data_IF_839411403377
#
_entry.id   IF_839411403377
#
_cell.length_a   1.000
_cell.length_b   1.000
_cell.length_c   1.000
_cell.angle_alpha   90.00
_cell.angle_beta   90.00
_cell.angle_gamma   90.00
#
_symmetry.space_group_name_H-M   'P 1'
#
loop_
_entity.id
_entity.type
_entity.pdbx_description
1 polymer ?
#
# COMPACT_ATOMS: atom_id res chain seq x y z
N UNK A 1 -10.04 -0.70 17.74
CA UNK A 1 -9.65 -2.34 16.74
C UNK A 1 -9.97 -2.61 16.61
N UNK A 2 -11.36 -3.20 16.08
CA UNK A 2 -12.19 -4.38 16.46
C UNK A 2 -11.81 -5.23 15.79
N UNK A 3 -11.42 -6.58 16.85
CA UNK A 3 -11.01 -8.00 17.04
C UNK A 3 -12.41 -9.00 16.45
N UNK A 4 -12.85 -8.57 15.76
CA UNK A 4 -13.99 -9.50 14.97
C UNK A 4 -13.51 -10.31 13.97
N UNK A 5 -13.25 -11.77 14.56
CA UNK A 5 -12.47 -12.97 13.62
C UNK A 5 -13.44 -12.90 12.67
N UNK A 6 -13.33 -12.69 10.99
CA UNK A 6 -14.61 -13.17 10.47
C UNK A 6 -14.75 -14.66 10.51
N UNK A 7 -16.09 -14.93 10.45
CA UNK A 7 -16.27 -16.55 10.37
C UNK A 7 -16.47 -16.93 9.05
N UNK A 8 -15.41 -17.18 8.53
CA UNK A 8 -15.09 -17.82 6.71
C UNK A 8 -16.03 -19.21 6.59
N UNK A 9 -16.10 -19.53 5.29
CA UNK A 9 -17.14 -20.80 5.31
C UNK A 9 -15.98 -21.54 4.64
N UNK A 10 -15.72 -22.92 4.18
CA UNK A 10 -14.74 -23.24 4.29
C UNK A 10 -14.41 -23.50 2.67
N UNK A 11 -15.00 -23.08 1.77
CA UNK A 11 -14.93 -22.20 0.26
C UNK A 11 -15.39 -20.89 0.07
N UNK A 12 -15.07 -20.08 0.84
CA UNK A 12 -14.95 -18.53 0.60
C UNK A 12 -13.61 -18.05 0.44
N UNK A 13 -13.25 -17.54 -1.05
CA UNK A 13 -11.72 -16.80 -1.34
C UNK A 13 -11.49 -15.29 -0.80
N UNK A 14 -10.48 -15.64 0.30
CA UNK A 14 -10.20 -14.62 0.90
C UNK A 14 -9.16 -13.60 0.07
N UNK A 15 -9.06 -12.28 -0.16
CA UNK A 15 -8.55 -11.17 -1.11
C UNK A 15 -7.79 -10.48 0.16
N UNK A 16 -6.54 -10.37 0.76
CA UNK A 16 -6.09 -9.07 1.33
C UNK A 16 -5.77 -8.00 0.55
N UNK A 17 -5.99 -6.63 0.81
CA UNK A 17 -5.56 -5.32 -0.01
C UNK A 17 -5.15 -4.79 0.82
N UNK A 18 -3.54 -4.37 1.29
CA UNK A 18 -2.90 -3.61 2.03
C UNK A 18 -1.83 -2.56 1.16
N UNK A 19 -2.28 -1.49 1.67
CA UNK A 19 -1.21 -0.24 1.57
C UNK A 19 0.11 -0.84 2.26
N UNK A 20 1.63 -1.25 1.32
CA UNK A 20 2.80 -1.81 1.77
C UNK A 20 3.62 -0.83 1.77
N UNK A 21 4.66 -0.39 2.35
CA UNK A 21 5.65 0.68 2.12
C UNK A 21 6.79 0.08 1.54
N UNK A 22 7.21 0.37 0.13
CA UNK A 22 8.35 0.04 -0.75
C UNK A 22 9.48 0.90 -0.72
N UNK A 23 10.34 0.87 0.27
CA UNK A 23 12.03 1.95 0.23
C UNK A 23 12.07 1.78 -1.35
N UNK A 24 12.70 3.31 -1.45
CA UNK A 24 13.70 3.52 -2.66
C UNK A 24 14.61 4.50 -2.38
N UNK A 25 15.48 4.49 -3.57
CA UNK A 25 16.67 5.52 -3.38
C UNK A 25 16.09 6.65 -3.24
N UNK A 26 17.52 7.85 -3.32
CA UNK A 26 16.61 9.24 -3.15
C UNK A 26 17.25 9.68 -4.56
N UNK A 27 15.62 10.77 -5.09
CA UNK A 27 15.52 11.15 -6.38
C UNK A 27 16.72 12.57 -6.49
N UNK A 28 17.47 12.95 -7.36
CA UNK A 28 18.21 14.05 -7.50
C UNK A 28 16.76 14.86 -8.14
N UNK A 29 15.79 14.44 -9.03
CA UNK A 29 14.91 15.28 -9.02
C UNK A 29 13.56 15.51 -7.51
N UNK A 30 13.92 17.30 -7.51
CA UNK A 30 13.60 17.34 -5.71
C UNK A 30 11.76 17.57 -5.81
N UNK A 31 10.91 17.44 -7.28
CA UNK A 31 10.04 17.03 -7.31
C UNK A 31 9.55 15.50 -6.70
N UNK A 32 10.45 14.61 -7.03
CA UNK A 32 10.18 13.45 -7.04
C UNK A 32 10.33 13.44 -5.47
N UNK A 33 11.39 13.61 -5.11
CA UNK A 33 11.78 13.55 -3.69
C UNK A 33 11.01 13.78 -2.55
N UNK A 34 10.24 15.08 -2.82
CA UNK A 34 9.14 15.16 -2.03
C UNK A 34 8.31 14.71 -1.94
N UNK A 35 7.47 14.18 -3.17
CA UNK A 35 6.29 13.22 -3.06
C UNK A 35 6.77 11.95 -2.06
N UNK A 36 8.00 11.44 -2.34
CA UNK A 36 8.63 9.97 -2.02
C UNK A 36 8.97 9.83 -0.44
N UNK A 37 9.80 11.49 0.00
CA UNK A 37 10.09 11.14 1.50
C UNK A 37 8.44 11.40 2.22
N UNK A 38 8.47 9.74 2.84
CA UNK A 38 7.81 9.47 4.19
C UNK A 38 7.91 10.64 5.18
N UNK A 39 7.19 11.20 6.19
CA UNK A 39 7.84 11.90 6.95
C UNK A 39 7.79 10.98 8.15
N UNK A 40 6.26 9.71 8.08
CA UNK A 40 6.16 8.93 9.56
C UNK A 40 7.26 8.24 9.55
N UNK A 41 8.08 7.41 8.49
CA UNK A 41 9.14 6.80 8.60
C UNK A 41 10.61 7.69 8.32
N UNK A 42 10.59 8.77 7.55
CA UNK A 42 12.21 9.33 7.68
C UNK A 42 12.54 8.57 6.78
N UNK A 43 12.27 8.66 5.56
CA UNK A 43 12.68 7.84 4.14
C UNK A 43 12.31 8.21 2.71
N UNK A 44 12.70 7.61 1.50
CA UNK A 44 12.33 7.87 0.64
C UNK A 44 11.09 6.52 0.67
N UNK A 45 10.04 6.46 0.21
CA UNK A 45 9.24 5.44 -0.08
C UNK A 45 8.04 5.70 -0.93
N UNK A 46 7.87 4.39 -1.46
CA UNK A 46 6.29 4.54 -2.38
C UNK A 46 5.34 3.59 -2.12
N UNK A 47 3.81 4.05 -1.58
CA UNK A 47 3.01 2.87 -1.24
C UNK A 47 2.11 2.39 -2.45
N UNK A 48 2.62 1.12 -2.50
CA UNK A 48 1.92 0.19 -2.99
C UNK A 48 0.50 -0.31 -2.54
N UNK A 49 -0.70 -0.56 -3.24
CA UNK A 49 -1.51 -1.54 -2.68
C UNK A 49 -1.46 -3.29 -3.31
N UNK A 50 -1.02 -4.14 -2.12
CA UNK A 50 -1.00 -5.40 -2.43
C UNK A 50 -1.79 -6.23 -2.30
N UNK A 51 -2.25 -6.77 -3.46
CA UNK A 51 -3.41 -7.40 -3.71
C UNK A 51 -2.51 -9.03 -3.15
N UNK A 52 -2.94 -9.90 -2.17
CA UNK A 52 -2.97 -11.18 -2.30
C UNK A 52 -3.66 -12.17 -1.46
N UNK A 53 -3.94 -13.49 -1.58
CA UNK A 53 -4.23 -14.53 -1.08
C UNK A 53 -4.34 -14.71 0.20
N UNK A 54 -5.37 -15.41 1.33
CA UNK A 54 -4.59 -15.23 2.79
C UNK A 54 -3.54 -16.09 2.86
N UNK A 55 -2.88 -16.91 2.25
CA UNK A 55 -1.95 -17.89 2.15
C UNK A 55 -0.56 -16.96 1.86
N UNK A 56 -0.91 -15.78 1.27
CA UNK A 56 0.48 -15.18 0.40
C UNK A 56 0.97 -15.15 -0.80
N UNK A 57 0.01 -15.62 -1.14
CA UNK A 57 -0.01 -15.29 -3.14
C UNK A 57 -0.56 -14.70 -3.39
N UNK A 58 0.92 -13.52 -4.14
CA UNK A 58 0.53 -12.23 -4.73
C UNK A 58 -0.38 -12.70 -5.90
N UNK A 59 -1.48 -11.43 -5.54
CA UNK A 59 -2.44 -11.70 -7.13
C UNK A 59 -1.63 -10.62 -7.81
N UNK A 60 -2.02 -9.43 -7.12
CA UNK A 60 -1.53 -8.15 -8.29
C UNK A 60 -0.59 -6.81 -7.11
N UNK A 61 -0.44 -5.88 -8.11
CA UNK A 61 0.36 -4.78 -7.16
C UNK A 61 -0.25 -3.46 -8.33
N UNK A 62 -1.38 -2.91 -7.07
CA UNK A 62 -1.98 -1.61 -7.58
C UNK A 62 -1.07 -0.34 -7.16
N UNK A 63 -0.58 0.18 -8.21
CA UNK A 63 -0.44 1.67 -7.90
C UNK A 63 0.86 1.51 -7.50
N UNK A 64 1.50 3.01 -7.52
CA UNK A 64 2.80 3.67 -6.53
C UNK A 64 2.64 4.98 -6.11
N UNK A 65 1.59 5.15 -5.14
CA UNK A 65 1.16 6.32 -4.30
C UNK A 65 2.16 6.63 -3.75
N UNK A 66 2.26 8.43 -3.85
CA UNK A 66 2.78 8.98 -2.71
C UNK A 66 2.83 8.78 -1.47
N UNK A 67 4.49 9.28 -0.78
CA UNK A 67 4.61 8.65 0.53
C UNK A 67 3.45 9.28 1.24
N UNK A 68 3.29 10.75 0.82
CA UNK A 68 2.45 11.64 1.73
C UNK A 68 0.95 11.19 1.67
N UNK A 69 0.13 10.39 0.59
CA UNK A 69 -1.10 10.21 0.51
C UNK A 69 -1.15 9.34 1.70
N UNK A 70 -2.37 9.43 2.22
CA UNK A 70 -3.61 8.47 3.03
C UNK A 70 -3.99 7.68 2.43
N UNK A 71 -4.41 5.95 2.82
CA UNK A 71 -5.33 5.09 1.95
C UNK A 71 -6.58 5.22 1.63
N UNK A 72 -7.33 6.26 2.37
CA UNK A 72 -8.22 6.77 2.04
C UNK A 72 -7.90 7.40 0.28
N UNK A 73 -7.47 8.84 0.70
CA UNK A 73 -6.45 9.69 -0.49
C UNK A 73 -6.06 8.40 -1.59
N UNK A 74 -5.11 7.51 -1.34
CA UNK A 74 -4.79 6.51 -2.83
C UNK A 74 -5.73 5.86 -3.09
N UNK A 75 -7.11 5.30 -2.84
CA UNK A 75 -8.32 4.67 -3.36
C UNK A 75 -9.09 5.36 -3.91
N UNK A 76 -9.02 6.78 -4.06
CA UNK A 76 -9.90 8.29 -4.69
C UNK A 76 -9.10 8.37 -5.68
N UNK A 77 -7.82 8.46 -6.30
CA UNK A 77 -6.59 8.69 -6.98
C UNK A 77 -7.60 8.31 -7.91
N UNK A 78 -7.48 8.99 -9.12
CA UNK A 78 -7.69 9.07 -10.85
C UNK A 78 -6.65 9.43 -11.56
N UNK A 79 -5.90 8.49 -12.03
CA UNK A 79 -5.03 9.19 -13.16
C UNK A 79 -5.56 10.32 -14.02
#
# INVERSE_FOLDING_TARGET
MGTEILELKNQELVIICDGTYTHIENSFNNKIQYRTYGVQKYTSLIKPFIICCSDGYIIDCYGAFDANLNDANSLSWKN
#
